data_IF_587284290936
#
_entry.id   IF_587284290936
#
_cell.length_a   1.000
_cell.length_b   1.000
_cell.length_c   1.000
_cell.angle_alpha   90.00
_cell.angle_beta   90.00
_cell.angle_gamma   90.00
#
_symmetry.space_group_name_H-M   'P 1'
#
loop_
_entity.id
_entity.type
_entity.pdbx_description
1 polymer ?
#
# COMPACT_ATOMS: atom_id res chain seq x y z
N UNK A 1 -34.25 -4.04 7.56
CA UNK A 1 -33.35 -3.71 6.29
C UNK A 1 -32.56 -2.76 7.43
N UNK A 2 -32.84 -1.40 7.83
CA UNK A 2 -32.08 -0.68 8.73
C UNK A 2 -31.12 -1.31 9.75
N UNK A 3 -31.67 -2.06 10.46
CA UNK A 3 -30.91 -2.91 11.93
C UNK A 3 -29.77 -3.91 11.55
N UNK A 4 -30.41 -4.58 9.77
CA UNK A 4 -29.54 -5.49 10.19
C UNK A 4 -28.15 -4.92 8.88
N UNK A 5 -28.46 -3.57 8.22
CA UNK A 5 -27.36 -3.10 7.60
C UNK A 5 -26.42 -2.82 8.42
N UNK A 6 -27.09 -1.80 9.81
CA UNK A 6 -26.40 -1.39 11.13
C UNK A 6 -25.44 -2.28 11.53
N UNK A 7 -26.13 -3.76 11.81
CA UNK A 7 -25.02 -4.53 12.46
C UNK A 7 -23.94 -5.23 11.74
N UNK A 8 -24.46 -5.37 10.09
CA UNK A 8 -23.27 -5.64 9.47
C UNK A 8 -22.17 -4.44 9.08
N UNK A 9 -22.09 -3.43 9.27
CA UNK A 9 -21.52 -1.79 9.65
C UNK A 9 -21.03 -2.17 10.41
N UNK A 10 -21.20 -2.35 11.51
CA UNK A 10 -20.62 -2.43 12.86
C UNK A 10 -19.96 -3.72 13.15
N UNK A 11 -20.23 -4.67 12.38
CA UNK A 11 -19.36 -5.80 12.49
C UNK A 11 -17.93 -5.86 11.69
N UNK A 12 -17.95 -5.39 10.48
CA UNK A 12 -17.06 -5.30 9.74
C UNK A 12 -16.07 -3.91 10.43
N UNK A 13 -16.59 -3.11 10.74
CA UNK A 13 -16.09 -2.07 11.69
C UNK A 13 -15.18 -2.43 13.05
N UNK A 14 -15.90 -3.52 13.21
CA UNK A 14 -15.27 -3.73 14.88
C UNK A 14 -14.04 -5.32 14.41
N UNK A 15 -14.27 -5.60 13.20
CA UNK A 15 -13.06 -6.23 12.89
C UNK A 15 -12.01 -5.73 12.73
N UNK A 16 -12.25 -4.43 12.00
CA UNK A 16 -10.72 -3.02 11.50
C UNK A 16 -10.31 -2.21 12.70
N UNK A 17 -11.61 -2.49 13.54
CA UNK A 17 -10.79 -1.64 15.06
C UNK A 17 -9.58 -2.65 15.39
N UNK A 18 -10.65 -4.08 16.00
CA UNK A 18 -9.51 -5.05 16.83
C UNK A 18 -7.90 -4.84 15.81
N UNK A 19 -8.14 -4.85 14.49
CA UNK A 19 -6.93 -5.35 13.66
C UNK A 19 -6.09 -4.25 14.19
N UNK A 20 -7.05 -2.71 13.96
CA UNK A 20 -5.87 -2.01 14.45
C UNK A 20 -5.23 -1.85 15.91
N UNK A 21 -6.09 -1.80 16.50
CA UNK A 21 -5.62 -1.93 18.00
C UNK A 21 -4.14 -3.24 18.19
N UNK A 22 -4.22 -3.90 18.02
CA UNK A 22 -3.24 -5.34 18.00
C UNK A 22 -2.22 -4.92 16.86
N UNK A 23 -2.32 -4.32 15.63
CA UNK A 23 -1.19 -3.71 14.58
C UNK A 23 -0.73 -2.49 15.52
N UNK A 24 -1.53 -1.60 16.14
CA UNK A 24 -0.78 -0.46 16.67
C UNK A 24 0.10 -0.93 17.72
N UNK A 25 0.08 -2.32 18.77
CA UNK A 25 0.37 -2.52 19.84
C UNK A 25 1.63 -3.32 19.56
N UNK A 26 1.51 -3.93 18.53
CA UNK A 26 2.96 -4.42 18.00
C UNK A 26 3.90 -4.20 17.70
N UNK A 27 3.37 -3.09 16.52
CA UNK A 27 4.61 -1.52 15.85
C UNK A 27 5.11 -0.77 16.74
N UNK A 28 3.88 -0.74 18.22
CA UNK A 28 4.58 0.08 19.79
C UNK A 28 5.74 -0.73 20.52
N UNK A 29 5.18 -2.27 20.25
CA UNK A 29 6.68 -2.59 21.31
C UNK A 29 7.45 -3.01 20.03
N UNK A 30 7.46 -2.79 18.62
CA UNK A 30 8.59 -3.52 17.63
C UNK A 30 9.58 -1.80 17.77
N UNK A 31 9.05 -0.96 17.98
CA UNK A 31 9.41 0.62 17.73
C UNK A 31 10.26 0.66 19.53
N UNK A 32 9.75 0.05 20.44
CA UNK A 32 10.05 0.12 21.71
C UNK A 32 11.46 -0.81 21.71
N UNK A 33 11.76 -1.93 20.96
CA UNK A 33 12.95 -3.16 20.70
C UNK A 33 13.59 -2.64 20.06
N UNK A 34 13.69 -1.59 19.60
CA UNK A 34 14.54 -0.60 18.73
C UNK A 34 14.34 -1.05 17.26
N UNK A 35 13.74 -1.93 17.06
CA UNK A 35 13.11 -2.35 15.98
C UNK A 35 13.44 -1.07 14.19
N UNK A 36 13.19 -0.11 14.61
CA UNK A 36 13.07 0.91 13.91
C UNK A 36 14.71 1.12 13.67
N UNK A 37 15.63 1.14 14.74
CA UNK A 37 17.00 1.25 14.10
C UNK A 37 17.98 0.12 13.20
N UNK A 38 17.05 -1.07 13.69
CA UNK A 38 17.43 -2.17 13.16
C UNK A 38 17.08 -2.32 11.25
N UNK A 39 16.24 -1.89 10.83
CA UNK A 39 15.70 -1.68 9.36
C UNK A 39 16.55 -0.29 8.74
N UNK A 40 16.51 1.12 10.16
CA UNK A 40 17.26 1.99 9.27
C UNK A 40 18.45 1.23 8.90
N UNK A 41 19.30 0.46 10.09
CA UNK A 41 20.65 0.37 9.57
C UNK A 41 20.72 -0.96 8.59
N UNK A 42 19.68 -1.88 8.45
CA UNK A 42 20.09 -2.40 7.55
C UNK A 42 19.45 -1.90 6.10
N UNK A 43 18.87 -0.66 6.15
CA UNK A 43 18.40 0.29 4.66
C UNK A 43 19.41 1.22 4.53
N UNK A 44 20.71 1.74 5.68
CA UNK A 44 21.75 2.24 5.39
C UNK A 44 23.02 1.14 4.65
N UNK A 45 22.75 0.07 5.18
CA UNK A 45 23.78 -0.65 4.96
C UNK A 45 23.96 -1.15 3.47
N UNK A 46 22.60 -0.93 2.78
CA UNK A 46 22.37 -0.77 1.15
C UNK A 46 23.43 0.18 0.33
N UNK A 47 24.51 -0.48 -0.31
CA UNK A 47 25.15 0.44 -0.87
C UNK A 47 24.56 1.73 -2.24
N UNK A 48 23.59 1.01 -2.18
CA UNK A 48 22.52 1.66 -3.58
C UNK A 48 21.96 3.08 -3.14
N UNK A 49 22.34 3.63 -2.06
CA UNK A 49 22.36 5.12 -1.85
C UNK A 49 20.79 5.36 -1.53
N UNK A 50 20.06 6.70 -1.38
CA UNK A 50 18.82 6.79 -1.38
C UNK A 50 17.60 6.55 -2.18
N UNK A 51 18.13 6.61 -3.52
CA UNK A 51 16.93 5.99 -4.50
C UNK A 51 17.26 4.73 -4.43
N UNK A 52 18.43 4.02 -4.25
CA UNK A 52 18.55 2.15 -4.59
C UNK A 52 17.44 1.81 -3.58
N UNK A 53 17.47 2.06 -1.80
CA UNK A 53 16.86 1.88 -0.94
C UNK A 53 15.68 1.99 -0.96
N UNK A 54 15.05 3.31 -1.60
CA UNK A 54 13.69 3.66 -2.01
C UNK A 54 13.03 2.66 -3.14
N UNK A 55 13.67 1.87 -4.36
CA UNK A 55 13.04 1.12 -5.21
C UNK A 55 12.94 -0.47 -4.52
N UNK A 56 14.18 -0.64 -3.66
CA UNK A 56 14.14 -1.39 -2.71
C UNK A 56 12.93 -1.81 -2.03
N UNK A 57 12.88 -0.42 -0.73
CA UNK A 57 11.37 -0.95 -0.41
C UNK A 57 10.07 -0.95 -0.99
N UNK A 58 10.23 -0.43 -2.17
CA UNK A 58 8.55 -0.28 -2.90
C UNK A 58 8.62 -2.15 -3.75
N UNK A 59 10.13 -2.45 -3.91
CA UNK A 59 9.45 -3.77 -4.40
C UNK A 59 9.34 -4.86 -3.68
N UNK A 60 10.05 -4.54 -1.90
CA UNK A 60 9.62 -5.07 -1.33
C UNK A 60 7.95 -5.19 -0.67
N UNK A 61 7.57 -3.89 -0.33
CA UNK A 61 6.04 -3.35 -0.09
C UNK A 61 4.96 -4.21 -1.23
N UNK A 62 5.92 -4.04 -2.46
CA UNK A 62 5.31 -4.58 -3.70
C UNK A 62 4.50 -6.02 -3.15
N UNK A 63 5.53 -7.13 -3.27
CA UNK A 63 5.71 -8.39 -3.05
C UNK A 63 4.73 -8.67 -1.98
N UNK A 64 5.22 -7.95 -0.75
CA UNK A 64 4.38 -8.05 0.64
C UNK A 64 3.14 -7.38 0.20
N UNK A 65 2.23 -6.98 -0.51
CA UNK A 65 1.34 -6.50 -0.54
C UNK A 65 0.33 -7.46 -2.04
N UNK A 66 1.25 -8.30 -2.38
CA UNK A 66 0.06 -9.03 -3.30
C UNK A 66 -0.17 -10.17 -2.22
N UNK A 67 0.27 -10.29 -1.03
CA UNK A 67 -0.29 -11.28 0.20
C UNK A 67 -0.87 -10.63 1.27
N UNK A 68 -0.76 -9.75 1.53
CA UNK A 68 -0.99 -9.13 2.75
C UNK A 68 -2.49 -7.92 2.19
N UNK A 69 -3.44 -8.18 3.02
CA UNK A 69 -5.06 -7.58 2.29
C UNK A 69 -4.53 -5.97 3.28
N UNK A 70 -4.82 -4.72 2.40
CA UNK A 70 -4.83 -3.37 2.44
C UNK A 70 -4.66 -2.49 4.19
N UNK A 71 -6.02 -3.13 4.75
CA UNK A 71 -5.98 -2.43 5.85
C UNK A 71 -4.66 -3.09 6.91
N UNK A 72 -3.98 -4.78 6.50
CA UNK A 72 -2.79 -5.00 7.33
C UNK A 72 -1.67 -4.09 7.06
N UNK A 73 -1.57 -3.92 5.68
CA UNK A 73 -0.52 -3.66 5.30
C UNK A 73 -0.31 -2.22 5.70
N UNK A 74 -1.00 -1.50 5.49
CA UNK A 74 -1.24 0.22 6.09
C UNK A 74 -0.69 -0.04 7.27
N UNK A 75 -1.40 -0.57 8.15
CA UNK A 75 -1.26 -0.58 9.62
C UNK A 75 -0.06 -0.92 10.12
N UNK A 76 1.23 -2.06 9.52
CA UNK A 76 1.79 -2.50 9.98
C UNK A 76 3.28 -2.16 9.03
N UNK A 77 3.20 -2.16 7.87
CA UNK A 77 4.46 -1.75 6.94
C UNK A 77 4.42 -0.03 6.89
N UNK A 78 3.20 0.47 6.26
CA UNK A 78 3.45 1.79 6.19
C UNK A 78 4.05 2.64 7.63
N UNK A 79 3.36 2.48 8.86
CA UNK A 79 3.60 2.96 9.87
C UNK A 79 4.80 2.76 10.31
N UNK A 80 5.83 1.46 9.79
CA UNK A 80 7.12 1.30 10.23
C UNK A 80 7.77 2.04 8.75
N UNK A 81 7.31 2.22 7.81
CA UNK A 81 8.07 2.53 6.83
C UNK A 81 8.53 4.06 6.67
N UNK A 82 7.62 5.06 6.93
CA UNK A 82 7.41 6.12 7.00
C UNK A 82 8.34 7.14 7.72
N UNK A 83 8.54 6.76 8.89
CA UNK A 83 9.30 6.81 9.55
C UNK A 83 11.21 7.66 9.29
N UNK A 84 11.32 5.98 8.20
CA UNK A 84 12.71 6.22 7.19
C UNK A 84 12.68 7.16 6.50
N UNK A 85 11.31 7.84 6.15
CA UNK A 85 11.66 8.24 4.44
C UNK A 85 12.40 9.84 4.91
N UNK A 86 12.57 10.43 6.46
CA UNK A 86 13.08 11.44 6.43
C UNK A 86 14.58 11.50 6.89
N UNK A 87 15.33 10.18 6.94
CA UNK A 87 16.70 9.35 7.01
C UNK A 87 17.29 9.63 5.50
N UNK A 88 16.44 9.14 4.81
CA UNK A 88 16.85 8.95 3.43
C UNK A 88 16.73 10.47 2.48
N UNK A 89 16.50 11.49 3.30
CA UNK A 89 15.86 12.58 2.72
C UNK A 89 15.03 12.93 2.18
N UNK A 90 13.77 11.86 1.89
CA UNK A 90 12.17 12.00 1.21
C UNK A 90 11.55 12.45 2.13
N UNK A 91 10.55 13.68 1.55
CA UNK A 91 9.39 14.39 2.27
C UNK A 91 8.32 12.78 3.13
N UNK A 92 8.48 12.62 3.97
CA UNK A 92 7.41 11.61 4.80
C UNK A 92 6.34 11.42 3.83
N UNK A 93 5.34 12.72 3.70
CA UNK A 93 4.23 12.89 2.63
C UNK A 93 3.91 12.04 1.29
N UNK A 94 5.18 12.55 0.64
CA UNK A 94 5.42 11.69 -0.44
C UNK A 94 5.92 10.52 -0.57
N UNK A 95 6.94 10.08 0.38
CA UNK A 95 7.17 8.56 0.58
C UNK A 95 5.95 7.62 1.07
N UNK A 96 5.28 8.38 1.49
CA UNK A 96 4.04 7.40 1.68
C UNK A 96 3.19 7.09 1.07
N UNK A 97 2.72 8.43 0.26
CA UNK A 97 1.70 8.28 -0.92
C UNK A 97 2.47 7.53 -2.28
N UNK A 98 3.68 7.89 -2.13
CA UNK A 98 4.44 6.60 -3.29
C UNK A 98 4.04 5.14 -2.64
N UNK A 99 3.81 4.55 -1.60
CA UNK A 99 3.95 3.43 -1.18
C UNK A 99 2.41 3.04 -1.22
N UNK A 100 1.31 3.76 -1.14
CA UNK A 100 0.19 3.96 -1.48
C UNK A 100 -0.24 3.94 -2.74
N UNK A 101 0.23 4.48 -3.79
CA UNK A 101 0.06 4.23 -5.39
C UNK A 101 0.55 2.77 -5.68
N UNK A 102 2.14 2.19 -4.49
CA UNK A 102 2.47 1.20 -5.42
C UNK A 102 1.75 -0.03 -4.47
N UNK A 103 1.14 -0.04 -3.62
CA UNK A 103 0.16 -0.63 -3.04
C UNK A 103 -1.25 -1.13 -3.92
N UNK A 104 -1.81 0.07 -4.68
CA UNK A 104 -2.48 -0.19 -5.62
C UNK A 104 -2.46 -1.01 -6.99
N UNK A 105 -1.08 -1.08 -7.04
CA UNK A 105 -0.50 -1.71 -8.79
C UNK A 105 -0.73 -3.36 -8.06
N UNK A 106 -0.18 -3.08 -6.61
CA UNK A 106 -0.23 -4.51 -6.03
C UNK A 106 -1.98 -5.61 -5.95
N UNK A 107 -2.29 -4.91 -5.59
CA UNK A 107 -3.80 -5.29 -5.32
C UNK A 107 -4.89 -5.53 -6.67
N UNK A 108 -3.53 -5.24 -8.20
CA UNK A 108 -4.28 -6.01 -9.22
C UNK A 108 -3.37 -7.24 -10.08
N UNK A 109 -2.39 -6.66 -9.21
CA UNK A 109 -0.71 -8.00 -9.90
C UNK A 109 -1.31 -9.69 -9.20
N UNK A 110 -1.61 -10.30 -10.32
CA UNK A 110 -1.52 -11.75 -9.77
C UNK A 110 -0.96 -12.38 -8.98
N UNK A 111 -1.25 -12.54 -7.46
CA UNK A 111 -1.52 -13.84 -7.01
C UNK A 111 -2.49 -14.10 -5.96
N UNK A 112 -2.80 -12.67 -5.30
CA UNK A 112 -4.28 -12.73 -4.76
C UNK A 112 -4.62 -11.30 -5.14
N UNK A 113 -5.03 -10.89 -6.47
CA UNK A 113 -5.88 -9.89 -7.04
C UNK A 113 -7.48 -10.08 -6.83
N UNK A 114 -7.76 -9.38 -5.49
CA UNK A 114 -9.06 -9.56 -4.71
C UNK A 114 -9.96 -8.82 -5.67
N UNK A 115 -9.59 -7.93 -6.51
CA UNK A 115 -10.09 -6.71 -7.18
C UNK A 115 -10.39 -7.74 -8.61
N UNK A 116 -9.49 -8.44 -9.48
CA UNK A 116 -9.92 -9.62 -10.30
C UNK A 116 -11.21 -10.54 -10.16
N UNK A 117 -11.02 -10.96 -8.61
CA UNK A 117 -12.09 -11.95 -8.69
C UNK A 117 -13.74 -11.38 -8.29
N UNK A 118 -13.23 -10.09 -7.15
CA UNK A 118 -14.21 -9.56 -7.54
C UNK A 118 -15.22 -9.01 -8.53
N UNK A 119 -14.08 -8.54 -9.59
CA UNK A 119 -14.69 -8.60 -11.16
C UNK A 119 -15.52 -9.88 -11.62
N UNK A 120 -14.99 -11.02 -11.56
CA UNK A 120 -14.77 -11.81 -11.86
C UNK A 120 -16.38 -12.52 -11.26
N UNK A 121 -16.94 -12.35 -9.90
CA UNK A 121 -17.50 -13.06 -8.97
C UNK A 121 -18.99 -11.82 -9.41
N UNK A 122 -18.80 -10.50 -10.11
CA UNK A 122 -20.02 -9.35 -10.52
C UNK A 122 -20.05 -9.96 -12.25
N UNK A 123 -19.05 -10.61 -12.40
CA UNK A 123 -19.66 -10.78 -14.26
C UNK A 123 -20.51 -11.71 -14.35
N UNK A 124 -21.04 -11.24 -15.47
CA UNK A 124 -22.86 -12.06 -15.69
C UNK A 124 -22.33 -13.57 -16.51
N UNK A 125 -22.43 -14.80 -15.89
CA UNK A 125 -22.11 -15.86 -16.31
C UNK A 125 -22.00 -16.11 -18.29
N UNK A 126 -23.24 -15.62 -18.38
CA UNK A 126 -23.78 -15.50 -19.62
C UNK A 126 -22.32 -14.85 -20.46
N UNK A 127 -21.92 -14.10 -20.21
CA UNK A 127 -20.56 -13.36 -20.91
C UNK A 127 -19.32 -14.47 -21.22
N UNK A 128 -19.33 -15.87 -20.82
CA UNK A 128 -17.84 -15.98 -20.78
C UNK A 128 -16.66 -15.63 -20.55
N UNK A 129 -16.54 -14.84 -19.11
CA UNK A 129 -15.51 -14.14 -19.28
C UNK A 129 -14.21 -14.84 -18.01
N UNK A 130 -13.40 -15.26 -18.66
CA UNK A 130 -12.41 -16.03 -18.76
C UNK A 130 -11.26 -15.26 -17.33
N UNK A 131 -10.68 -16.13 -16.34
CA UNK A 131 -9.54 -14.79 -15.93
C UNK A 131 -8.61 -14.76 -16.71
N UNK A 132 -8.17 -14.88 -17.72
CA UNK A 132 -7.17 -14.59 -18.51
C UNK A 132 -7.67 -13.52 -19.47
N UNK A 133 -8.82 -12.90 -19.25
CA UNK A 133 -9.85 -11.92 -19.41
C UNK A 133 -9.39 -10.54 -19.12
N UNK A 134 -9.71 -10.85 -17.84
CA UNK A 134 -9.54 -9.92 -16.79
C UNK A 134 -8.04 -9.21 -16.46
N UNK A 135 -7.45 -10.16 -16.05
CA UNK A 135 -5.66 -10.42 -16.24
C UNK A 135 -5.59 -9.44 -17.29
N UNK A 136 -5.77 -9.85 -18.41
CA UNK A 136 -5.42 -8.88 -19.60
C UNK A 136 -5.69 -7.48 -19.94
N UNK A 137 -6.88 -7.35 -19.00
CA UNK A 137 -7.51 -5.86 -18.90
C UNK A 137 -7.20 -5.04 -17.94
N UNK A 138 -6.46 -5.97 -17.24
CA UNK A 138 -5.59 -4.93 -15.89
C UNK A 138 -4.29 -4.94 -16.38
N UNK A 139 -3.38 -5.41 -17.29
CA UNK A 139 -2.17 -4.97 -17.74
C UNK A 139 -2.28 -3.36 -18.56
N UNK A 140 -2.91 -2.32 -18.73
CA UNK A 140 -3.51 -1.28 -18.80
C UNK A 140 -3.15 -0.65 -18.08
N UNK A 141 -4.19 -0.94 -17.12
CA UNK A 141 -4.35 -0.16 -15.51
C UNK A 141 -3.01 -0.06 -14.80
N UNK A 142 -2.18 -1.35 -14.93
CA UNK A 142 -0.90 -1.34 -14.39
C UNK A 142 0.48 -0.48 -14.85
N UNK A 143 0.38 -0.59 -16.10
CA UNK A 143 1.16 0.13 -17.11
C UNK A 143 0.73 2.11 -16.70
N UNK A 144 -0.42 2.10 -16.59
CA UNK A 144 -1.10 3.79 -16.31
C UNK A 144 -1.01 3.87 -14.93
N UNK A 145 -0.45 3.14 -13.70
CA UNK A 145 0.08 3.20 -12.19
C UNK A 145 1.50 3.22 -12.26
N UNK A 146 2.11 2.46 -13.13
CA UNK A 146 3.75 2.65 -13.55
C UNK A 146 4.11 4.03 -13.49
N UNK A 147 3.35 4.54 -15.05
CA UNK A 147 3.42 5.58 -15.49
C UNK A 147 3.54 6.91 -14.72
N UNK A 148 2.27 6.70 -13.46
CA UNK A 148 1.98 7.68 -12.88
C UNK A 148 3.15 8.07 -11.10
N UNK A 149 3.53 6.17 -11.13
CA UNK A 149 4.93 6.62 -10.30
C UNK A 149 5.93 7.51 -10.73
N UNK A 150 6.00 6.79 -12.30
CA UNK A 150 7.39 7.86 -13.07
C UNK A 150 7.09 9.56 -12.73
N UNK A 151 5.78 9.46 -12.93
CA UNK A 151 5.61 10.85 -12.86
C UNK A 151 5.63 11.74 -11.17
N UNK A 152 5.12 11.10 -10.46
CA UNK A 152 5.54 11.66 -9.14
C UNK A 152 6.96 11.37 -8.56
N UNK A 153 7.75 10.89 -9.49
CA UNK A 153 9.34 10.04 -9.24
C UNK A 153 9.71 12.31 -9.78
N UNK A 154 9.51 11.95 -10.63
CA UNK A 154 10.20 13.68 -11.82
C UNK A 154 9.35 14.61 -10.84
N UNK A 155 7.61 14.48 -10.68
CA UNK A 155 7.54 16.36 -10.42
C UNK A 155 6.94 15.94 -9.04
N UNK A 156 7.75 15.36 -7.83
CA UNK A 156 7.18 15.23 -6.54
C UNK A 156 6.14 16.66 -5.88
N UNK A 157 6.17 17.70 -6.69
CA UNK A 157 4.94 18.79 -6.04
C UNK A 157 3.66 18.33 -6.93
N UNK A 158 3.15 17.24 -8.10
CA UNK A 158 2.28 16.86 -7.96
C UNK A 158 1.36 16.02 -6.71
N UNK A 159 1.92 15.84 -5.77
CA UNK A 159 1.80 14.98 -4.63
C UNK A 159 1.75 16.12 -3.65
N UNK A 160 2.62 16.45 -3.54
CA UNK A 160 3.01 17.44 -2.17
C UNK A 160 2.42 19.20 -2.46
N UNK A 161 1.75 19.31 -3.86
CA UNK A 161 1.14 20.78 -3.63
C UNK A 161 0.10 20.41 -3.02
N UNK A 162 -1.21 20.13 -3.27
CA UNK A 162 -2.39 19.86 -2.33
C UNK A 162 -2.21 19.78 -1.10
N UNK A 163 -1.00 18.60 -0.36
CA UNK A 163 -0.73 19.19 1.35
C UNK A 163 -0.30 20.19 1.94
N UNK A 164 0.37 21.04 0.80
CA UNK A 164 1.09 22.05 1.39
C UNK A 164 0.08 23.66 1.03
N UNK A 165 -1.10 23.16 0.95
CA UNK A 165 -1.71 24.22 0.41
C UNK A 165 -3.03 23.56 1.78
N UNK A 166 -3.74 22.32 2.46
CA UNK A 166 -4.44 21.92 3.02
C UNK A 166 -4.03 22.02 4.46
N UNK A 167 -2.88 21.78 4.51
CA UNK A 167 -2.03 21.73 6.23
C UNK A 167 -1.21 22.70 6.31
N UNK A 168 -1.21 24.03 5.37
CA UNK A 168 -0.30 25.13 5.53
C UNK A 168 -1.25 26.15 6.89
#
# INVERSE_FOLDING_TARGET
LLKYAMRETLRVTGFVMLITACASATVGVFVYFGGKEVIENMVLALPLGPWGAFAAIMLVTFILGMFMDWISIILIIVSILIPIAPMLGFNPVWFALMICVNLQMSFLTPPLAQSIFVCQGSADPELGVTNIDIIRGVIPFILLIMVGLGLFVAFPQLMLWLPSKMIG
#
